data_IF_280676266810
#
_entry.id   IF_280676266810
#
_cell.length_a   1.000
_cell.length_b   1.000
_cell.length_c   1.000
_cell.angle_alpha   90.00
_cell.angle_beta   90.00
_cell.angle_gamma   90.00
#
_symmetry.space_group_name_H-M   'P 1'
#
loop_
_entity.id
_entity.type
_entity.pdbx_description
1 polymer ?
#
# COMPACT_ATOMS: atom_id res chain seq x y z
N UNK A 1 7.57 -9.07 -21.34
CA UNK A 1 6.63 -8.92 -21.41
C UNK A 1 6.13 -7.35 -21.46
N UNK A 2 5.57 -6.85 -21.87
CA UNK A 2 5.61 -5.35 -22.80
C UNK A 2 5.47 -4.41 -21.03
N UNK A 3 5.91 -3.41 -21.13
CA UNK A 3 5.83 -2.52 -19.67
C UNK A 3 4.63 -2.10 -19.25
N UNK A 4 3.89 -2.34 -20.21
CA UNK A 4 2.31 -1.48 -20.51
C UNK A 4 1.62 -2.53 -19.84
N UNK A 5 1.92 -3.63 -19.47
CA UNK A 5 1.00 -4.80 -18.99
C UNK A 5 1.31 -4.62 -17.44
N UNK A 6 2.12 -4.22 -16.65
CA UNK A 6 2.32 -4.48 -15.27
C UNK A 6 1.94 -3.00 -14.61
N UNK A 7 0.73 -3.46 -14.01
CA UNK A 7 -0.08 -2.55 -13.45
C UNK A 7 0.80 -2.10 -11.87
N UNK A 8 -0.02 -1.04 -10.92
CA UNK A 8 0.12 -0.92 -9.54
C UNK A 8 -1.08 -0.77 -8.81
N UNK A 9 -1.11 -1.59 -8.20
CA UNK A 9 -1.92 -2.18 -7.48
C UNK A 9 -2.04 -1.07 -5.75
N UNK A 10 -3.36 -0.13 -5.46
CA UNK A 10 -2.82 0.46 -4.24
C UNK A 10 -4.02 -0.26 -3.23
N UNK A 11 -4.01 -0.82 -2.32
CA UNK A 11 -4.55 -1.49 -1.52
C UNK A 11 -4.82 -0.93 -0.08
N UNK A 12 -6.20 -1.26 0.06
CA UNK A 12 -6.80 -0.25 1.57
C UNK A 12 -6.76 -0.90 2.86
N UNK A 13 -6.82 -0.60 3.86
CA UNK A 13 -6.86 -1.84 5.10
C UNK A 13 -7.95 -2.45 5.19
N UNK A 14 -9.08 -2.73 4.88
CA UNK A 14 -10.24 -3.67 4.51
C UNK A 14 -9.26 -5.14 3.84
N UNK A 15 -8.53 -4.87 2.74
CA UNK A 15 -7.92 -5.24 1.92
C UNK A 15 -6.46 -6.64 3.01
N UNK A 16 -5.85 -6.08 3.76
CA UNK A 16 -5.02 -6.47 4.76
C UNK A 16 -5.90 -6.94 5.90
N UNK A 17 -6.84 -6.35 6.34
CA UNK A 17 -7.68 -6.87 7.49
C UNK A 17 -8.69 -8.25 7.19
N UNK A 18 -8.94 -8.48 5.72
CA UNK A 18 -9.18 -9.89 5.29
C UNK A 18 -8.28 -10.84 5.15
N UNK A 19 -7.02 -10.38 4.51
CA UNK A 19 -5.92 -11.39 4.55
C UNK A 19 -4.11 -10.92 4.87
N UNK A 20 -3.67 -10.75 5.37
CA UNK A 20 -2.39 -10.04 5.62
C UNK A 20 -1.62 -10.42 4.44
N UNK A 21 -1.65 -11.47 4.04
CA UNK A 21 -0.55 -12.22 2.72
C UNK A 21 -1.34 -11.46 0.97
N UNK A 22 -2.09 -10.57 1.38
CA UNK A 22 -2.80 -10.32 -0.07
C UNK A 22 -1.62 -10.17 -0.46
N UNK A 23 -0.59 -9.03 -0.17
CA UNK A 23 0.08 -8.68 -1.13
C UNK A 23 1.10 -9.27 -1.75
N UNK A 24 1.14 -10.10 -1.79
CA UNK A 24 1.94 -11.70 -2.25
C UNK A 24 0.74 -12.33 -3.48
N UNK A 25 -0.45 -11.92 -3.62
CA UNK A 25 -1.53 -12.46 -4.75
C UNK A 25 -1.55 -11.68 -6.09
N UNK A 26 -0.67 -10.38 -5.94
CA UNK A 26 -0.87 -9.89 -7.43
C UNK A 26 0.22 -10.29 -8.30
N UNK A 27 0.80 -11.16 -8.12
CA UNK A 27 0.98 -11.84 -9.38
C UNK A 27 2.67 -10.69 -9.98
N UNK A 28 2.55 -10.75 -11.24
CA UNK A 28 3.62 -9.94 -11.72
C UNK A 28 3.84 -8.30 -11.21
N UNK A 29 2.31 -7.96 -11.12
CA UNK A 29 2.01 -6.58 -10.49
C UNK A 29 2.51 -6.40 -8.99
N UNK A 30 2.89 -5.18 -9.47
CA UNK A 30 3.33 -3.68 -8.35
C UNK A 30 2.22 -3.64 -7.11
N UNK A 31 2.53 -3.56 -5.99
CA UNK A 31 1.74 -2.90 -4.90
C UNK A 31 2.19 -1.94 -3.67
N UNK A 32 1.84 -1.42 -3.62
CA UNK A 32 1.87 0.08 -3.22
C UNK A 32 0.46 0.29 -1.91
N UNK A 33 1.29 0.49 -0.43
CA UNK A 33 0.56 0.96 0.71
C UNK A 33 0.24 1.96 0.89
N UNK A 34 -0.65 3.19 1.19
CA UNK A 34 -0.28 4.42 1.91
C UNK A 34 -0.34 4.24 3.36
N UNK A 35 0.75 4.92 4.03
CA UNK A 35 0.99 5.12 5.23
C UNK A 35 -0.15 4.94 6.24
N UNK A 36 -1.15 5.75 5.71
CA UNK A 36 -2.68 5.95 5.79
C UNK A 36 -2.89 4.40 6.42
N UNK A 37 -2.36 3.25 5.89
CA UNK A 37 -3.13 1.99 5.95
C UNK A 37 -2.39 1.48 7.11
N UNK A 38 -1.27 1.91 7.22
CA UNK A 38 -0.26 1.39 8.31
C UNK A 38 -0.67 1.64 9.80
N UNK A 39 -1.32 3.23 9.55
CA UNK A 39 -1.83 3.86 11.26
C UNK A 39 -3.20 3.28 11.26
N UNK A 40 -4.06 2.88 10.62
CA UNK A 40 -4.72 2.37 11.00
C UNK A 40 -5.16 1.02 11.24
N UNK A 41 -4.55 0.02 10.83
CA UNK A 41 -4.10 -1.36 11.33
C UNK A 41 -3.26 -1.36 12.62
N UNK A 42 -3.07 -0.02 12.83
CA UNK A 42 -2.14 0.04 14.49
C UNK A 42 -3.38 -0.18 15.56
N UNK A 43 -4.60 0.63 15.49
CA UNK A 43 -5.73 0.40 15.83
C UNK A 43 -6.64 -0.82 15.78
N UNK A 44 -5.75 -1.53 14.68
CA UNK A 44 -6.80 -2.56 15.00
C UNK A 44 -5.98 -3.85 15.57
N UNK A 45 -4.69 -3.20 16.04
CA UNK A 45 -3.65 -4.45 17.15
C UNK A 45 -4.65 -5.00 18.00
N UNK A 46 -5.43 -4.65 19.02
CA UNK A 46 -6.14 -4.79 20.06
C UNK A 46 -7.11 -5.34 19.90
N UNK A 47 -7.47 -6.71 20.57
CA UNK A 47 -8.29 -7.50 20.72
C UNK A 47 -7.92 -9.09 19.81
N UNK A 48 -8.75 -9.81 20.15
CA UNK A 48 -8.62 -11.46 19.82
C UNK A 48 -9.48 -12.01 18.56
N UNK A 49 -10.09 -11.15 17.67
CA UNK A 49 -10.83 -11.08 16.93
C UNK A 49 -9.45 -11.73 15.52
N UNK A 50 -10.37 -12.14 14.14
CA UNK A 50 -9.33 -12.69 13.05
C UNK A 50 -8.92 -11.33 12.23
N UNK A 51 -9.77 -10.13 12.27
CA UNK A 51 -8.76 -9.06 12.12
C UNK A 51 -7.98 -8.24 12.65
N UNK A 52 -7.96 -8.68 14.15
CA UNK A 52 -7.10 -8.38 15.20
C UNK A 52 -5.41 -9.05 14.83
N UNK A 53 -6.02 -10.23 14.33
CA UNK A 53 -5.11 -11.72 13.91
C UNK A 53 -3.98 -10.73 12.57
N UNK A 54 -4.81 -10.75 11.68
CA UNK A 54 -4.36 -9.94 10.47
C UNK A 54 -3.69 -9.15 10.60
N UNK A 55 -3.91 -7.88 11.04
CA UNK A 55 -3.28 -6.59 11.33
C UNK A 55 -2.22 -6.75 12.07
N UNK A 56 -1.67 -7.57 13.42
CA UNK A 56 -0.35 -7.81 13.59
C UNK A 56 0.34 -8.80 12.68
N UNK A 57 0.01 -10.04 12.00
CA UNK A 57 0.71 -10.42 11.49
C UNK A 57 1.25 -9.47 9.68
N UNK A 58 0.43 -8.54 9.63
CA UNK A 58 1.27 -7.68 8.26
C UNK A 58 1.77 -6.62 8.90
N UNK A 59 1.79 -6.37 9.97
CA UNK A 59 2.85 -5.32 10.80
C UNK A 59 4.34 -6.05 10.93
N UNK A 60 3.66 -7.33 11.42
CA UNK A 60 5.31 -8.17 11.35
C UNK A 60 6.19 -8.29 10.34
N UNK A 61 5.08 -8.78 9.46
CA UNK A 61 5.67 -9.29 8.34
C UNK A 61 6.61 -7.49 7.37
N UNK A 62 5.40 -6.24 7.46
CA UNK A 62 6.39 -5.39 7.17
C UNK A 62 7.62 -4.97 7.98
N UNK A 63 7.52 -5.03 9.69
CA UNK A 63 9.02 -4.85 10.46
C UNK A 63 9.74 -5.56 10.20
N UNK A 64 9.58 -6.87 9.71
CA UNK A 64 10.67 -7.56 9.00
C UNK A 64 11.01 -7.47 7.95
N UNK A 65 10.46 -6.86 6.73
CA UNK A 65 11.32 -6.41 5.47
C UNK A 65 11.87 -4.98 5.92
N UNK A 66 11.38 -4.49 6.86
CA UNK A 66 11.74 -2.81 7.29
C UNK A 66 13.57 -2.91 8.01
N UNK A 67 13.64 -3.84 8.70
CA UNK A 67 14.98 -4.62 9.45
C UNK A 67 16.18 -4.69 7.71
N UNK A 68 15.76 -5.10 6.55
CA UNK A 68 16.48 -4.96 5.50
C UNK A 68 16.57 -4.08 4.27
N UNK A 69 15.43 -3.29 4.06
CA UNK A 69 14.65 -2.51 3.04
C UNK A 69 14.54 -1.70 3.74
N UNK A 70 14.51 -0.62 2.69
CA UNK A 70 13.80 0.85 3.19
C UNK A 70 12.30 0.81 2.69
N UNK A 71 11.07 0.47 3.29
CA UNK A 71 10.32 0.18 2.67
C UNK A 71 9.24 1.60 1.89
N UNK A 72 10.00 2.57 1.51
CA UNK A 72 9.64 3.44 0.74
C UNK A 72 9.90 3.42 -0.69
N UNK A 73 11.30 2.35 -0.76
CA UNK A 73 11.77 2.13 -1.98
C UNK A 73 11.13 0.58 -2.48
N UNK A 74 10.78 0.40 -4.01
CA UNK A 74 10.21 -1.03 -4.68
C UNK A 74 11.11 -2.34 -4.36
N UNK A 75 10.64 -2.78 -3.17
CA UNK A 75 10.97 -4.08 -2.82
C UNK A 75 10.54 -5.53 -3.22
N UNK A 76 11.09 -6.11 -3.95
CA UNK A 76 10.60 -7.72 -4.35
C UNK A 76 9.92 -8.39 -3.53
N UNK A 77 8.87 -9.09 -4.29
CA UNK A 77 7.81 -9.81 -3.29
C UNK A 77 8.09 -11.42 -3.76
N UNK A 78 8.90 -11.26 -3.34
CA UNK A 78 9.31 -12.97 -3.75
C UNK A 78 9.71 -13.61 -4.98
N UNK A 79 10.75 -13.30 -5.55
CA UNK A 79 11.57 -13.85 -6.44
C UNK A 79 11.65 -13.19 -7.87
N UNK A 80 11.98 -13.30 -8.87
CA UNK A 80 12.56 -12.10 -10.03
C UNK A 80 11.31 -11.90 -10.30
N UNK A 81 10.20 -12.90 -10.90
CA UNK A 81 8.48 -13.30 -11.80
C UNK A 81 7.92 -12.17 -10.93
N UNK A 82 7.43 -12.10 -9.39
CA UNK A 82 6.75 -11.25 -9.39
C UNK A 82 6.63 -10.06 -9.02
N UNK A 83 5.54 -9.01 -8.70
CA UNK A 83 5.98 -7.72 -8.58
C UNK A 83 6.40 -7.70 -7.69
N UNK A 84 6.82 -6.56 -6.99
CA UNK A 84 7.49 -5.26 -6.04
C UNK A 84 6.05 -4.75 -5.04
N UNK A 85 6.52 -4.54 -3.99
CA UNK A 85 5.93 -4.03 -2.71
C UNK A 85 6.50 -2.69 -2.31
N UNK A 86 6.24 -1.30 -2.35
CA UNK A 86 6.68 -0.59 -1.59
C UNK A 86 5.50 0.00 -0.47
N UNK A 87 5.81 1.18 0.43
CA UNK A 87 4.65 2.01 1.19
C UNK A 87 4.91 3.56 0.79
N UNK A 88 3.22 3.78 0.40
CA UNK A 88 4.08 5.49 0.17
C UNK A 88 3.70 6.51 1.10
N UNK A 89 5.24 7.47 1.69
CA UNK A 89 4.84 7.95 2.43
C UNK A 89 4.29 9.31 2.46
N UNK A 90 3.32 9.65 3.30
CA UNK A 90 2.96 11.11 2.81
C UNK A 90 3.62 12.22 2.52
N UNK A 91 4.94 12.52 2.75
CA UNK A 91 5.78 13.25 1.62
C UNK A 91 5.76 13.13 0.39
N UNK A 92 5.70 11.67 0.15
CA UNK A 92 5.93 11.58 -1.51
C UNK A 92 4.78 12.09 -2.36
N UNK A 93 3.98 12.58 -1.73
CA UNK A 93 2.23 12.99 -2.40
C UNK A 93 2.57 14.42 -2.68
N UNK A 94 3.67 14.56 -3.86
CA UNK A 94 4.11 15.75 -4.60
C UNK A 94 3.52 17.33 -4.40
N UNK A 95 3.20 18.15 -3.54
CA UNK A 95 2.34 19.05 -3.46
C UNK A 95 0.83 18.98 -3.52
N UNK A 96 0.15 17.43 -3.49
CA UNK A 96 -1.19 17.26 -3.57
C UNK A 96 -1.55 17.52 -2.18
N UNK A 97 -1.60 18.52 -1.88
CA UNK A 97 -1.95 19.68 -0.49
C UNK A 97 -3.74 19.10 -0.71
N UNK A 98 -3.70 18.07 -0.30
CA UNK A 98 -5.36 18.07 -0.25
C UNK A 98 -6.28 17.80 1.49
N UNK A 99 -5.48 18.85 1.91
CA UNK A 99 -5.76 19.36 2.90
C UNK A 99 -6.09 20.81 2.59
N UNK A 100 -5.77 21.30 1.78
CA UNK A 100 -6.49 22.71 0.69
C UNK A 100 -7.45 22.41 0.13
N UNK A 101 -7.57 20.86 -0.44
CA UNK A 101 -9.01 20.84 -1.41
C UNK A 101 -9.74 19.96 -1.06
N UNK A 102 -9.51 19.02 -0.04
CA UNK A 102 -10.93 18.47 0.73
C UNK A 102 -10.40 18.89 2.67
N UNK A 103 -11.80 19.63 2.86
CA UNK A 103 -11.56 19.95 4.21
C UNK A 103 -11.82 19.19 5.42
N UNK A 104 -12.05 17.77 4.55
CA UNK A 104 -12.57 16.89 5.79
C UNK A 104 -11.29 15.82 5.86
N UNK A 105 -10.79 15.75 6.95
CA UNK A 105 -9.61 14.56 7.55
C UNK A 105 -9.85 13.33 7.75
N UNK A 106 -10.50 12.96 6.49
CA UNK A 106 -11.45 11.37 6.06
C UNK A 106 -9.83 10.73 5.12
N UNK A 107 -9.28 9.50 5.99
CA UNK A 107 -8.39 8.50 5.70
C UNK A 107 -8.45 8.16 4.17
N UNK A 108 -10.05 7.73 3.76
CA UNK A 108 -10.29 7.96 2.15
C UNK A 108 -9.51 8.55 1.37
N UNK A 109 -9.39 9.85 1.54
CA UNK A 109 -9.14 11.10 0.65
C UNK A 109 -7.55 10.42 0.74
N UNK A 110 -6.84 10.03 1.57
CA UNK A 110 -5.39 10.05 1.73
C UNK A 110 -5.08 8.71 0.64
N UNK A 111 -5.60 7.57 0.71
CA UNK A 111 -5.80 6.18 0.03
C UNK A 111 -5.64 6.98 -1.47
N UNK A 112 -7.07 7.50 -2.26
CA UNK A 112 -7.04 8.20 -3.44
C UNK A 112 -5.80 9.22 -3.61
N UNK A 113 -5.36 9.63 -2.71
CA UNK A 113 -4.10 10.66 -3.08
C UNK A 113 -3.01 9.86 -3.18
N UNK A 114 -2.59 8.58 -2.92
CA UNK A 114 -1.35 7.97 -3.05
C UNK A 114 -1.47 7.01 -4.68
N UNK A 115 -2.82 6.66 -4.90
CA UNK A 115 -2.89 6.32 -6.02
C UNK A 115 -3.09 7.48 -7.51
N UNK A 116 -3.34 8.47 -7.48
CA UNK A 116 -3.20 9.62 -7.94
C UNK A 116 -1.72 10.19 -8.25
N UNK A 117 -0.75 10.08 -6.66
CA UNK A 117 0.57 9.81 -7.26
C UNK A 117 1.26 9.26 -7.90
N UNK A 118 0.64 8.16 -7.89
CA UNK A 118 1.80 6.75 -8.23
C UNK A 118 1.22 7.00 -9.81
N UNK A 119 -0.05 7.21 -10.24
CA UNK A 119 -0.23 7.55 -11.75
C UNK A 119 -0.06 8.71 -12.19
N UNK A 120 0.57 9.82 -11.54
CA UNK A 120 1.16 10.93 -12.03
C UNK A 120 2.84 10.28 -12.01
N UNK A 121 3.23 9.83 -11.56
CA UNK A 121 4.83 8.75 -11.43
C UNK A 121 4.62 8.10 -12.10
N UNK A 122 4.24 7.31 -12.53
CA UNK A 122 3.81 6.00 -13.35
C UNK A 122 3.22 6.39 -14.71
N UNK A 123 3.04 7.63 -15.63
CA UNK A 123 2.36 7.33 -16.63
C UNK A 123 1.63 6.78 -17.97
N UNK A 124 2.71 5.93 -17.71
CA UNK A 124 2.56 4.45 -19.15
C UNK A 124 2.31 3.45 -18.01
N UNK A 125 1.72 3.25 -16.66
CA UNK A 125 1.26 2.41 -15.77
C UNK A 125 -0.08 2.52 -15.37
N UNK A 126 -0.94 1.21 -15.87
CA UNK A 126 -2.59 1.72 -14.97
C UNK A 126 -2.23 1.59 -13.66
N UNK A 127 -2.50 2.48 -12.57
CA UNK A 127 -3.20 2.38 -11.46
C UNK A 127 -4.65 1.95 -10.99
N UNK A 128 -4.64 0.64 -9.69
CA UNK A 128 -6.09 0.58 -9.62
C UNK A 128 -5.95 0.69 -8.02
N UNK A 129 -7.00 0.87 -7.49
CA UNK A 129 -7.36 0.28 -6.45
C UNK A 129 -8.26 -0.36 -5.91
N UNK A 130 -7.30 -1.24 -4.73
CA UNK A 130 -8.21 -2.22 -4.22
C UNK A 130 -8.79 -1.78 -2.68
N UNK A 131 -9.86 -1.85 -2.43
CA UNK A 131 -11.18 -1.95 -1.22
C UNK A 131 -12.06 -3.13 -1.01
#
# INVERSE_FOLDING_TARGET
MKKNERKIFVLDTSVILYDHSAIGCFQEHDVAIPIQVLEELDTFKKGNDTINYEAREFIRLLDDIAKRDLLTDWIPLNGPTKGKFKVIARHDLNGVDATKVFADRKNDHQILNAALTLQRQNPDRKVVLVS
#
